data_IF_553904635379
#
_entry.id   IF_553904635379
#
_cell.length_a   1.000
_cell.length_b   1.000
_cell.length_c   1.000
_cell.angle_alpha   90.00
_cell.angle_beta   90.00
_cell.angle_gamma   90.00
#
_symmetry.space_group_name_H-M   'P 1'
#
loop_
_entity.id
_entity.type
_entity.pdbx_description
1 polymer ?
#
# COMPACT_ATOMS: atom_id res chain seq x y z
N UNK A 1 -1.27 -11.69 -3.70
CA UNK A 1 -0.35 -10.59 -3.31
C UNK A 1 -0.26 -9.64 -4.48
N UNK A 2 -0.24 -8.29 -4.71
CA UNK A 2 0.26 -7.39 -5.28
C UNK A 2 1.10 -7.15 -6.24
N UNK A 3 1.83 -7.49 -7.08
CA UNK A 3 3.13 -6.65 -8.21
C UNK A 3 2.63 -5.43 -8.05
N UNK A 4 3.57 -4.48 -7.76
CA UNK A 4 3.87 -3.18 -7.41
C UNK A 4 3.70 -2.99 -5.69
N UNK A 5 3.80 -1.89 -5.13
CA UNK A 5 3.77 -1.11 -3.48
C UNK A 5 2.57 -0.38 -3.91
N UNK A 6 1.67 -0.46 -2.85
CA UNK A 6 0.13 0.07 -2.55
C UNK A 6 0.46 1.12 -1.29
N UNK A 7 1.63 1.36 -1.28
CA UNK A 7 1.83 2.37 -0.09
C UNK A 7 1.71 4.10 -0.21
N UNK A 8 1.01 4.90 0.48
CA UNK A 8 1.08 6.38 0.65
C UNK A 8 -0.43 6.37 0.16
N UNK A 9 -0.89 7.54 -0.67
CA UNK A 9 -1.87 7.99 -1.44
C UNK A 9 -2.38 6.89 -2.53
N UNK A 10 -1.37 5.70 -2.77
CA UNK A 10 -1.81 4.73 -3.76
C UNK A 10 -3.03 4.09 -3.15
N UNK A 11 -2.90 3.63 -1.95
CA UNK A 11 -3.85 3.48 -1.03
C UNK A 11 -5.57 3.07 -1.54
N UNK A 12 -6.05 4.42 -1.53
CA UNK A 12 -7.02 5.02 -2.23
C UNK A 12 -7.39 4.21 -3.49
N UNK A 13 -6.38 4.40 -4.49
CA UNK A 13 -6.30 3.67 -5.92
C UNK A 13 -6.32 2.22 -6.34
N UNK A 14 -5.89 1.29 -5.09
CA UNK A 14 -5.60 -0.22 -5.43
C UNK A 14 -6.39 -0.99 -4.99
N UNK A 15 -6.83 -1.96 -6.27
CA UNK A 15 -7.96 -2.57 -6.29
C UNK A 15 -7.30 -3.93 -4.94
N UNK A 16 -6.11 -4.16 -4.87
CA UNK A 16 -5.95 -5.16 -3.56
C UNK A 16 -6.48 -4.60 -2.15
N UNK A 17 -5.94 -2.83 -2.06
CA UNK A 17 -6.64 -2.47 -0.62
C UNK A 17 -7.92 -2.68 -0.78
N UNK A 18 -8.72 -2.43 -1.98
CA UNK A 18 -9.90 -2.17 -1.78
C UNK A 18 -10.91 -3.68 -1.56
N UNK A 19 -9.98 -4.88 -1.47
CA UNK A 19 -10.81 -5.99 -1.56
C UNK A 19 -10.58 -6.22 -0.30
N UNK A 20 -9.37 -5.98 0.69
CA UNK A 20 -8.94 -6.07 1.70
C UNK A 20 -10.45 -5.01 2.45
N UNK A 21 -10.35 -3.71 2.85
CA UNK A 21 -11.08 -2.60 3.19
C UNK A 21 -12.70 -3.65 2.95
N UNK A 22 -13.04 -4.08 1.87
CA UNK A 22 -14.05 -4.43 1.73
C UNK A 22 -14.52 -5.34 2.49
N UNK A 23 -13.59 -6.38 2.78
CA UNK A 23 -13.60 -7.41 3.69
C UNK A 23 -14.04 -6.74 5.23
N UNK A 24 -13.57 -6.06 5.44
CA UNK A 24 -13.32 -5.16 6.95
C UNK A 24 -14.51 -4.67 7.54
N UNK A 25 -14.82 -4.11 5.87
CA UNK A 25 -16.32 -3.64 6.00
C UNK A 25 -17.32 -4.36 6.57
N UNK A 26 -16.99 -5.65 5.80
CA UNK A 26 -18.29 -6.82 6.11
C UNK A 26 -18.25 -7.33 7.62
N UNK A 27 -17.12 -6.89 8.55
CA UNK A 27 -16.59 -7.21 9.84
C UNK A 27 -15.97 -8.18 9.56
N UNK A 28 -14.99 -9.09 8.71
CA UNK A 28 -13.94 -9.60 8.30
C UNK A 28 -12.83 -9.07 9.08
N UNK A 29 -11.83 -9.52 9.37
CA UNK A 29 -10.31 -9.04 9.39
C UNK A 29 -9.80 -9.19 8.50
N UNK A 30 -8.83 -8.23 8.14
CA UNK A 30 -8.30 -8.69 6.44
C UNK A 30 -7.06 -8.05 6.07
N UNK A 31 -6.22 -8.54 5.65
CA UNK A 31 -4.74 -7.85 4.75
C UNK A 31 -4.70 -7.92 3.38
N UNK A 32 -4.47 -6.29 3.06
CA UNK A 32 -3.88 -6.32 2.01
C UNK A 32 -2.07 -6.54 1.75
N UNK A 33 -1.72 -7.55 0.99
CA UNK A 33 -0.23 -7.85 0.75
C UNK A 33 0.10 -7.29 -0.61
N UNK A 34 1.38 -6.66 -0.75
CA UNK A 34 1.64 -6.36 -1.85
C UNK A 34 3.20 -6.24 -1.74
N UNK A 35 3.89 -6.80 -3.26
CA UNK A 35 5.62 -6.12 -3.00
C UNK A 35 6.05 -5.41 -3.99
N UNK A 36 6.51 -4.86 -3.80
CA UNK A 36 7.32 -3.61 -4.35
C UNK A 36 8.28 -4.36 -6.05
N UNK A 37 8.31 -3.89 -6.83
CA UNK A 37 9.32 -4.71 -8.18
C UNK A 37 10.35 -3.68 -8.26
N UNK A 38 10.86 -4.53 -8.15
CA UNK A 38 12.77 -4.08 -8.90
C UNK A 38 12.80 -3.87 -10.16
N UNK A 39 14.24 -4.44 -10.21
CA UNK A 39 14.52 -4.32 -11.53
C UNK A 39 15.25 -5.66 -12.41
N UNK A 40 14.86 -6.71 -10.97
CA UNK A 40 14.97 -8.44 -11.16
C UNK A 40 13.46 -8.91 -11.47
N UNK A 41 13.85 -10.32 -11.29
CA UNK A 41 12.41 -11.04 -10.90
C UNK A 41 11.88 -11.70 -9.90
N UNK A 42 10.45 -11.04 -9.91
CA UNK A 42 10.09 -10.67 -8.17
C UNK A 42 9.50 -12.62 -7.45
N UNK A 43 10.01 -12.60 -6.32
CA UNK A 43 9.79 -14.00 -5.47
C UNK A 43 8.62 -13.47 -4.50
N UNK A 44 7.39 -13.44 -5.32
CA UNK A 44 6.23 -14.10 -4.69
C UNK A 44 5.92 -14.99 -3.54
N UNK A 45 6.71 -15.87 -3.09
CA UNK A 45 6.98 -16.61 -2.31
C UNK A 45 7.54 -16.31 -0.81
N UNK A 46 7.98 -14.42 -1.05
CA UNK A 46 8.36 -14.10 0.64
C UNK A 46 7.42 -13.19 1.17
N UNK A 47 5.57 -13.60 0.64
CA UNK A 47 4.61 -13.02 1.57
C UNK A 47 4.17 -14.56 1.87
N UNK A 48 4.05 -15.47 1.50
CA UNK A 48 3.57 -16.66 1.65
C UNK A 48 4.17 -17.17 3.31
N UNK A 49 3.32 -18.12 4.18
CA UNK A 49 3.39 -17.93 5.58
C UNK A 49 4.57 -19.38 5.03
N UNK A 50 5.66 -19.71 5.75
CA UNK A 50 6.32 -20.77 5.35
C UNK A 50 6.40 -21.62 6.66
N UNK A 51 6.21 -22.78 7.00
CA UNK A 51 7.11 -24.02 7.64
C UNK A 51 7.67 -23.58 8.04
N UNK A 52 7.88 -22.74 10.11
CA UNK A 52 9.67 -22.69 10.38
C UNK A 52 9.49 -21.28 10.20
N UNK A 53 8.79 -20.14 10.01
CA UNK A 53 8.66 -19.21 10.98
C UNK A 53 9.57 -18.24 10.01
N UNK A 54 9.99 -18.21 8.74
CA UNK A 54 9.91 -16.68 7.99
C UNK A 54 8.72 -15.88 8.08
N UNK A 55 8.46 -15.07 8.97
CA UNK A 55 7.47 -14.44 9.34
C UNK A 55 7.00 -13.80 8.20
N UNK A 56 6.19 -14.20 7.71
CA UNK A 56 5.06 -13.07 7.02
C UNK A 56 4.74 -11.92 8.39
N UNK A 57 4.60 -10.78 7.85
CA UNK A 57 3.95 -10.22 8.93
C UNK A 57 2.48 -10.87 9.27
N UNK A 58 1.62 -10.89 8.16
CA UNK A 58 0.19 -11.50 8.74
C UNK A 58 0.56 -13.07 9.23
N UNK A 59 1.45 -13.68 9.58
CA UNK A 59 1.93 -14.84 10.29
C UNK A 59 2.12 -14.31 11.69
N UNK A 60 2.39 -12.98 12.06
CA UNK A 60 2.34 -12.37 13.25
C UNK A 60 1.35 -11.57 14.16
N UNK A 61 0.37 -11.57 12.96
CA UNK A 61 -0.92 -10.45 13.73
C UNK A 61 -1.71 -11.54 14.31
N UNK A 62 -1.88 -11.23 16.06
CA UNK A 62 -2.49 -12.11 16.83
C UNK A 62 -4.39 -12.77 15.69
N UNK A 63 -5.09 -12.95 16.41
CA UNK A 63 -6.24 -12.72 16.47
C UNK A 63 -6.58 -11.41 16.36
N UNK A 64 -7.00 -10.36 14.93
CA UNK A 64 -7.53 -9.21 14.52
C UNK A 64 -8.39 -9.13 15.01
N UNK A 65 -8.97 -8.02 15.21
CA UNK A 65 -10.21 -7.33 15.87
C UNK A 65 -11.29 -7.46 14.84
N UNK A 66 -12.51 -7.54 14.39
CA UNK A 66 -13.79 -7.38 13.51
C UNK A 66 -13.74 -6.08 13.13
N UNK A 67 -13.87 -6.14 11.82
CA UNK A 67 -13.57 -4.31 10.87
C UNK A 67 -12.16 -3.85 11.06
N UNK A 68 -10.58 -4.78 11.12
CA UNK A 68 -9.32 -4.30 11.09
C UNK A 68 -8.90 -4.69 9.31
N UNK A 69 -8.52 -3.47 8.87
CA UNK A 69 -7.83 -3.73 7.46
C UNK A 69 -6.29 -3.35 7.98
N UNK A 70 -5.61 -3.93 7.87
CA UNK A 70 -3.89 -3.97 7.11
C UNK A 70 -3.38 -4.05 5.55
N UNK A 71 -2.60 -2.71 5.34
CA UNK A 71 -1.49 -2.53 4.49
C UNK A 71 -0.35 -2.87 4.88
N UNK A 72 -0.26 -3.98 3.92
CA UNK A 72 1.77 -4.76 4.08
C UNK A 72 2.19 -4.13 2.65
N UNK A 73 3.21 -3.98 2.81
CA UNK A 73 4.13 -3.74 1.27
C UNK A 73 5.61 -4.04 1.87
N UNK A 74 6.06 -5.18 1.02
CA UNK A 74 7.58 -5.64 1.42
C UNK A 74 8.52 -4.86 0.21
N UNK A 75 9.13 -4.85 0.90
CA UNK A 75 10.35 -3.97 -0.45
C UNK A 75 10.95 -5.31 -1.82
N UNK A 76 11.23 -4.36 -2.65
CA UNK A 76 12.00 -5.71 -3.62
C UNK A 76 12.75 -6.87 -3.15
N UNK A 77 12.46 -8.31 -3.87
CA UNK A 77 13.05 -8.97 -2.77
C UNK A 77 13.01 -10.09 -4.40
N UNK A 78 13.90 -10.74 -4.76
CA UNK A 78 14.64 -10.82 -6.13
C UNK A 78 15.63 -11.64 -6.04
N UNK A 79 15.40 -13.36 -5.75
CA UNK A 79 16.12 -14.34 -5.78
C UNK A 79 15.78 -15.36 -6.63
N UNK A 80 16.61 -16.62 -7.28
CA UNK A 80 16.27 -17.93 -7.91
C UNK A 80 16.32 -18.46 -6.75
N UNK A 81 16.16 -18.21 -5.40
CA UNK A 81 16.92 -19.11 -4.05
C UNK A 81 16.24 -18.27 -2.73
N UNK A 82 15.27 -18.73 -2.24
CA UNK A 82 13.95 -17.97 -1.73
C UNK A 82 14.89 -18.08 -0.20
N UNK A 83 15.48 -19.12 -0.06
CA UNK A 83 15.88 -19.71 1.51
C UNK A 83 17.54 -18.90 1.58
N UNK A 84 17.72 -17.78 0.92
CA UNK A 84 18.81 -16.46 0.77
C UNK A 84 18.20 -15.07 1.11
N UNK A 85 16.73 -14.62 1.23
CA UNK A 85 16.34 -13.66 1.96
C UNK A 85 16.92 -13.47 3.86
N UNK A 86 17.67 -12.38 3.47
CA UNK A 86 17.74 -12.45 4.78
C UNK A 86 16.26 -11.66 5.25
N UNK A 87 16.29 -11.86 6.96
CA UNK A 87 14.70 -11.20 7.67
C UNK A 87 14.46 -9.48 7.33
N UNK A 88 13.59 -8.78 6.93
CA UNK A 88 14.10 -7.16 6.99
C UNK A 88 13.00 -6.67 8.45
N UNK A 89 13.64 -5.52 8.67
CA UNK A 89 13.28 -5.75 9.91
C UNK A 89 11.73 -4.63 9.31
N UNK A 90 10.57 -5.18 10.51
CA UNK A 90 8.87 -4.46 10.39
C UNK A 90 9.08 -3.29 10.99
N UNK A 91 7.93 -1.76 10.03
CA UNK A 91 7.85 -0.53 10.00
C UNK A 91 6.28 -0.59 10.29
N UNK A 92 5.57 -0.22 11.61
CA UNK A 92 4.44 -0.22 11.65
C UNK A 92 4.02 1.58 11.40
N UNK A 93 3.72 1.85 10.21
CA UNK A 93 3.75 3.29 9.79
C UNK A 93 2.42 4.22 9.13
N UNK A 94 2.25 5.11 10.02
CA UNK A 94 1.17 5.54 8.98
C UNK A 94 1.23 5.88 7.29
N UNK A 95 0.04 6.36 6.47
CA UNK A 95 0.33 6.40 5.21
C UNK A 95 1.10 7.59 4.99
N UNK A 96 1.55 7.57 3.93
CA UNK A 96 1.93 9.13 3.38
C UNK A 96 0.86 9.15 2.18
N UNK A 97 0.18 10.75 3.00
CA UNK A 97 -0.87 11.55 2.33
C UNK A 97 -0.65 12.73 1.35
N UNK A 98 0.84 12.63 1.29
CA UNK A 98 1.22 13.82 -0.14
C UNK A 98 0.80 13.27 -1.53
N UNK A 99 0.39 14.29 -2.58
CA UNK A 99 -0.08 13.48 -3.73
C UNK A 99 1.16 13.17 -4.54
N UNK A 100 1.00 12.31 -5.27
CA UNK A 100 1.89 11.94 -6.52
C UNK A 100 2.45 13.44 -7.46
N UNK A 101 3.71 12.92 -7.82
CA UNK A 101 4.45 13.47 -8.95
C UNK A 101 3.91 12.92 -10.20
N UNK A 102 2.76 13.67 -10.91
CA UNK A 102 2.81 12.91 -12.40
C UNK A 102 3.46 13.21 -13.20
N UNK A 103 3.42 12.68 -14.67
CA UNK A 103 3.73 12.95 -15.56
C UNK A 103 3.09 12.10 -17.06
N UNK A 104 3.21 12.75 -18.01
CA UNK A 104 1.89 12.48 -19.18
C UNK A 104 3.30 12.67 -20.22
N UNK A 105 3.32 11.49 -21.18
CA UNK A 105 3.82 12.44 -22.58
C UNK A 105 3.01 12.39 -23.54
N UNK A 106 3.37 13.59 -24.03
CA UNK A 106 1.96 13.68 -25.00
C UNK A 106 2.29 12.72 -26.68
N UNK A 107 1.17 12.15 -27.37
CA UNK A 107 1.93 11.56 -28.34
C UNK A 107 0.66 11.49 -29.66
N UNK A 108 0.84 11.21 -30.44
CA UNK A 108 0.29 11.09 -31.60
C UNK A 108 0.25 9.78 -32.33
N UNK A 109 -1.16 9.19 -32.35
CA UNK A 109 -2.06 8.48 -32.83
C UNK A 109 -1.12 8.22 -34.91
N UNK A 110 -1.39 6.65 -34.92
CA UNK A 110 -1.33 6.89 -36.55
C UNK A 110 -2.66 7.38 -37.37
N UNK A 111 -3.94 7.64 -36.58
CA UNK A 111 -4.99 8.30 -36.78
C UNK A 111 -4.73 9.61 -37.17
N UNK A 112 -3.89 10.16 -36.53
CA UNK A 112 -3.39 11.66 -36.49
C UNK A 112 -4.34 12.25 -34.99
N UNK A 113 -4.83 11.33 -33.82
CA UNK A 113 -5.66 11.90 -32.70
C UNK A 113 -4.21 12.31 -31.37
N UNK A 114 -4.36 12.93 -30.66
CA UNK A 114 -3.46 13.42 -29.63
C UNK A 114 -3.99 11.98 -28.39
N UNK A 115 -3.17 11.66 -27.93
CA UNK A 115 -3.26 11.12 -26.99
C UNK A 115 -2.10 11.07 -25.75
N UNK A 116 -2.42 11.01 -24.45
CA UNK A 116 -1.47 11.34 -23.25
C UNK A 116 -1.08 9.80 -22.12
N UNK A 117 -0.10 9.66 -22.57
CA UNK A 117 0.71 7.61 -22.00
C UNK A 117 1.68 8.66 -20.36
N UNK A 118 0.75 7.79 -19.26
CA UNK A 118 1.11 8.05 -18.08
C UNK A 118 3.29 7.43 -18.12
N UNK A 119 3.74 8.49 -17.74
CA UNK A 119 5.31 8.63 -17.41
C UNK A 119 5.81 8.17 -16.18
N UNK A 120 5.18 8.30 -15.51
CA UNK A 120 5.70 8.37 -13.85
C UNK A 120 6.20 6.67 -13.17
N UNK A 121 6.29 6.54 -12.03
CA UNK A 121 6.80 5.25 -11.72
C UNK A 121 5.11 4.95 -10.64
N UNK A 122 4.51 5.87 -10.43
CA UNK A 122 3.47 5.84 -9.71
C UNK A 122 3.97 5.92 -8.06
N UNK A 123 4.88 5.66 -7.77
CA UNK A 123 5.81 6.15 -6.14
C UNK A 123 6.50 7.20 -6.27
N UNK A 124 6.37 7.94 -7.09
CA UNK A 124 7.19 9.38 -6.85
C UNK A 124 5.70 10.31 -6.36
N UNK A 125 6.26 10.74 -5.06
CA UNK A 125 5.28 11.71 -4.63
C UNK A 125 6.29 13.22 -4.33
N UNK A 126 5.13 13.91 -4.30
CA UNK A 126 5.77 15.66 -4.21
C UNK A 126 6.39 15.53 -2.71
N UNK A 127 5.76 14.93 -1.74
CA UNK A 127 6.65 15.14 -0.38
C UNK A 127 6.60 13.43 0.29
N UNK A 128 7.68 12.84 0.71
CA UNK A 128 7.47 11.79 1.52
C UNK A 128 8.16 12.03 3.15
N UNK A 129 6.81 11.75 3.73
CA UNK A 129 7.02 12.16 5.39
C UNK A 129 7.84 11.48 5.80
N UNK A 130 9.03 11.59 6.78
CA UNK A 130 10.01 10.47 7.52
C UNK A 130 9.69 9.66 8.26
N UNK A 131 8.67 9.47 9.00
CA UNK A 131 7.65 8.53 9.37
C UNK A 131 6.59 7.88 8.75
N UNK A 132 6.51 7.70 7.37
CA UNK A 132 5.62 7.20 6.39
C UNK A 132 5.94 6.29 6.23
N UNK A 133 5.05 5.10 5.49
CA UNK A 133 5.02 3.95 4.93
C UNK A 133 5.81 4.16 4.00
N UNK A 134 6.08 4.63 2.83
CA UNK A 134 7.00 5.02 1.91
C UNK A 134 8.10 5.19 2.40
N UNK A 135 8.46 6.63 3.22
CA UNK A 135 9.68 6.16 3.74
C UNK A 135 10.37 4.74 4.20
N UNK A 136 9.89 4.22 4.88
CA UNK A 136 10.74 2.98 5.33
C UNK A 136 10.53 1.87 4.37
N UNK A 137 9.50 2.18 3.81
CA UNK A 137 9.47 1.16 2.51
C UNK A 137 10.52 1.08 1.56
N UNK A 138 11.10 2.30 1.26
CA UNK A 138 12.35 2.89 0.38
C UNK A 138 13.50 2.49 1.06
N UNK A 139 13.35 2.51 2.69
CA UNK A 139 14.59 2.23 3.69
C UNK A 139 14.65 0.78 3.60
N UNK A 140 13.92 -0.31 2.89
CA UNK A 140 14.04 -1.78 2.49
C UNK A 140 13.00 -2.37 4.36
N UNK A 141 12.31 -1.68 4.99
CA UNK A 141 11.58 -2.32 5.83
C UNK A 141 10.41 -2.95 5.36
N UNK A 142 10.09 -3.84 5.49
CA UNK A 142 8.49 -4.39 5.18
C UNK A 142 7.58 -3.50 5.85
N UNK A 143 6.30 -2.97 5.45
CA UNK A 143 5.41 -1.52 6.55
C UNK A 143 4.46 -2.52 6.54
N UNK A 144 3.95 -1.82 7.43
CA UNK A 144 2.45 -2.29 7.98
C UNK A 144 1.85 -1.44 8.47
N UNK A 145 0.54 -0.95 7.58
CA UNK A 145 -0.54 0.85 7.62
C UNK A 145 -1.73 0.49 8.23
N UNK A 146 -2.56 0.08 9.55
CA UNK A 146 -3.47 0.14 9.78
C UNK A 146 -4.55 1.34 8.79
N UNK A 147 -5.44 1.03 8.17
CA UNK A 147 -6.40 1.35 7.73
C UNK A 147 -8.01 1.49 7.84
N UNK A 148 -8.46 2.63 8.02
CA UNK A 148 -9.84 2.70 8.05
C UNK A 148 -10.48 2.86 6.82
N UNK A 149 -11.87 2.50 6.19
CA UNK A 149 -12.34 2.83 5.20
C UNK A 149 -13.67 3.54 5.55
N UNK A 150 -13.99 3.92 7.01
CA UNK A 150 -14.48 5.14 7.29
C UNK A 150 -14.01 6.32 7.20
N UNK A 151 -14.03 7.56 5.67
CA UNK A 151 -13.60 8.82 5.57
C UNK A 151 -14.32 9.87 6.01
N UNK A 152 -15.27 9.60 6.59
CA UNK A 152 -15.97 10.88 7.85
C UNK A 152 -14.67 11.28 8.52
N UNK A 153 -14.50 12.31 8.73
CA UNK A 153 -13.72 13.23 9.74
C UNK A 153 -15.07 13.41 10.60
N UNK A 154 -14.95 12.74 11.39
CA UNK A 154 -15.33 12.66 12.71
C UNK A 154 -15.50 14.11 13.14
N UNK A 155 -14.46 14.38 13.76
CA UNK A 155 -13.96 15.86 14.46
C UNK A 155 -14.42 16.88 13.69
N UNK A 156 -14.55 17.01 12.80
CA UNK A 156 -15.86 18.30 12.55
C UNK A 156 -17.34 18.38 11.96
N UNK A 157 -17.44 16.87 12.27
CA UNK A 157 -18.95 16.66 12.20
C UNK A 157 -19.43 17.97 13.02
N UNK A 158 -19.50 18.28 14.07
CA UNK A 158 -19.64 18.74 15.01
C UNK A 158 -19.62 20.42 14.67
N UNK A 159 -18.97 20.88 13.69
CA UNK A 159 -18.67 22.14 12.96
C UNK A 159 -19.70 22.82 12.41
N UNK A 160 -19.62 21.50 10.82
CA UNK A 160 -21.14 21.56 10.33
C UNK A 160 -22.16 21.35 10.34
N UNK A 161 -22.67 20.52 11.32
CA UNK A 161 -23.85 20.46 12.26
C UNK A 161 -24.41 21.94 12.62
N UNK A 162 -23.27 22.66 13.37
CA UNK A 162 -23.51 24.20 14.06
C UNK A 162 -23.82 24.92 12.43
N UNK A 163 -23.15 24.94 11.60
CA UNK A 163 -23.57 25.96 10.77
C UNK A 163 -24.71 25.63 10.15
N UNK A 164 -25.00 24.38 9.15
CA UNK A 164 -26.23 24.20 8.79
C UNK A 164 -27.52 23.95 9.34
N UNK A 165 -27.65 22.91 11.06
CA UNK A 165 -28.42 22.42 11.29
C UNK A 165 -29.27 23.23 12.29
N UNK A 166 -29.39 24.85 12.01
CA UNK A 166 -30.31 26.18 12.54
C UNK A 166 -31.64 25.95 12.38
#
# INVERSE_FOLDING_TARGET
MNAGANCGINVIYSGTVAAALEAAFLGVPSIAVSLMIGSGEPDYACGAPTPGGRSTPSSRTGALEPHTCLSINIPPRETSDPSRHEPLPLAVRPMNTHGLQDGYERRVSPGGEVYYWANRSGLEFRQTDPDSDVHALFDGSITVTPLKYDLTEHDHLHLWRGELER
#
